data_IF_593458232978
#
_entry.id   IF_593458232978
#
_cell.length_a   1.000
_cell.length_b   1.000
_cell.length_c   1.000
_cell.angle_alpha   90.00
_cell.angle_beta   90.00
_cell.angle_gamma   90.00
#
_symmetry.space_group_name_H-M   'P 1'
#
loop_
_entity.id
_entity.type
_entity.pdbx_description
1 polymer ?
#
# COMPACT_ATOMS: atom_id res chain seq x y z
N UNK A 1 -32.74 28.92 -7.82
CA UNK A 1 -31.71 28.18 -8.13
C UNK A 1 -30.69 28.07 -7.23
N UNK A 2 -30.42 27.90 -6.55
CA UNK A 2 -29.19 27.63 -5.33
C UNK A 2 -28.19 26.55 -6.16
N UNK A 3 -27.31 27.95 -6.59
CA UNK A 3 -26.12 27.54 -6.87
C UNK A 3 -25.27 27.04 -5.88
N UNK A 4 -25.72 25.98 -5.74
CA UNK A 4 -24.59 24.92 -4.56
C UNK A 4 -23.41 25.07 -5.12
N UNK A 5 -22.47 25.85 -4.96
CA UNK A 5 -21.06 25.65 -5.45
C UNK A 5 -20.19 24.61 -5.07
N UNK A 6 -19.35 23.84 -5.25
CA UNK A 6 -19.17 22.92 -4.78
C UNK A 6 -17.99 23.47 -3.33
N UNK A 7 -17.72 22.55 -2.72
CA UNK A 7 -17.33 23.14 -1.91
C UNK A 7 -15.82 23.39 -2.48
N UNK A 8 -15.63 25.17 -2.25
CA UNK A 8 -14.22 25.36 -2.09
C UNK A 8 -12.76 24.36 -1.97
N UNK A 9 -12.70 23.52 -1.33
CA UNK A 9 -12.39 22.61 -0.77
C UNK A 9 -12.36 21.39 -0.70
N UNK A 10 -13.09 20.92 -1.95
CA UNK A 10 -13.20 19.36 -2.70
C UNK A 10 -12.07 18.93 -3.34
N UNK A 11 -10.97 18.40 -3.14
CA UNK A 11 -10.18 17.93 -3.47
C UNK A 11 -10.63 16.77 -5.00
N UNK A 12 -9.31 16.83 -6.06
CA UNK A 12 -9.30 15.68 -6.93
C UNK A 12 -9.96 14.64 -6.61
N UNK A 13 -10.50 13.62 -7.62
CA UNK A 13 -10.89 12.57 -6.88
C UNK A 13 -10.16 11.57 -6.90
N UNK A 14 -10.16 10.95 -5.31
CA UNK A 14 -9.09 9.80 -5.09
C UNK A 14 -7.91 10.84 -4.23
N UNK A 15 -7.87 11.52 -3.97
CA UNK A 15 -6.57 12.62 -3.43
C UNK A 15 -7.19 12.15 -2.04
N UNK A 16 -8.21 12.78 -1.50
CA UNK A 16 -8.72 12.46 -0.12
C UNK A 16 -8.74 11.34 0.31
N UNK A 17 -8.45 10.09 -0.51
CA UNK A 17 -8.61 8.62 -0.15
C UNK A 17 -6.96 8.20 0.31
N UNK A 18 -5.99 8.67 -0.99
CA UNK A 18 -4.74 8.70 -1.08
C UNK A 18 -4.17 9.25 0.40
N UNK A 19 -4.84 10.75 0.85
CA UNK A 19 -4.20 10.99 1.87
C UNK A 19 -4.33 10.57 3.18
N UNK A 20 -5.52 10.06 3.54
CA UNK A 20 -6.29 8.96 3.86
C UNK A 20 -5.08 8.11 4.71
N UNK A 21 -4.28 7.37 3.22
CA UNK A 21 -4.30 6.17 3.58
C UNK A 21 -2.69 6.81 3.72
N UNK A 22 -2.08 7.38 2.92
CA UNK A 22 -0.40 7.99 3.92
C UNK A 22 -1.27 8.15 5.05
N UNK A 23 -1.76 8.60 5.72
CA UNK A 23 -1.71 9.06 7.28
C UNK A 23 -2.13 7.74 8.33
N UNK A 24 -3.10 7.14 7.62
CA UNK A 24 -2.99 5.72 8.36
C UNK A 24 -1.67 4.67 8.32
N UNK A 25 -1.01 5.15 7.33
CA UNK A 25 0.41 4.39 7.47
C UNK A 25 1.17 5.05 7.78
N UNK A 26 1.47 6.31 8.56
CA UNK A 26 2.34 7.01 9.10
C UNK A 26 1.65 7.01 10.89
N UNK A 27 0.55 6.99 10.77
CA UNK A 27 0.23 6.57 12.50
C UNK A 27 0.35 5.43 12.61
N UNK A 28 0.35 4.06 12.19
CA UNK A 28 0.56 2.79 12.31
C UNK A 28 2.31 2.39 12.69
N UNK A 29 2.36 3.00 11.52
CA UNK A 29 4.44 2.89 11.74
C UNK A 29 4.65 3.83 12.97
N UNK A 30 4.28 4.67 13.55
CA UNK A 30 4.22 5.50 14.33
C UNK A 30 4.02 4.39 15.79
N UNK A 31 3.11 4.21 15.58
CA UNK A 31 2.15 3.22 16.92
C UNK A 31 2.98 2.33 17.02
N UNK A 32 3.55 1.69 16.13
CA UNK A 32 5.05 0.47 16.36
C UNK A 32 6.01 0.93 16.56
N UNK A 33 6.44 2.28 16.59
CA UNK A 33 7.72 2.55 16.78
C UNK A 33 8.80 2.74 15.63
N UNK A 34 8.26 2.51 14.46
CA UNK A 34 8.79 2.82 13.01
C UNK A 34 9.21 4.03 12.61
N UNK A 35 10.13 4.60 12.05
CA UNK A 35 9.90 6.18 11.55
C UNK A 35 9.38 5.57 10.01
N UNK A 36 9.18 7.12 9.70
CA UNK A 36 7.93 6.84 9.00
C UNK A 36 8.69 8.93 8.17
N UNK A 37 9.51 8.29 6.92
CA UNK A 37 10.61 9.34 6.68
C UNK A 37 9.92 9.46 5.00
N UNK A 38 9.12 8.53 4.28
CA UNK A 38 8.40 9.16 3.03
C UNK A 38 7.44 10.55 3.23
N UNK A 39 7.63 11.01 2.15
CA UNK A 39 6.54 12.57 1.49
C UNK A 39 5.05 11.91 0.92
N UNK A 40 4.26 12.20 1.28
CA UNK A 40 3.04 12.17 0.39
C UNK A 40 3.04 11.61 -1.01
N UNK A 41 4.15 12.23 -1.75
CA UNK A 41 4.83 11.90 -3.25
C UNK A 41 5.29 11.10 -3.31
N UNK A 42 6.03 10.63 -2.58
CA UNK A 42 6.72 9.43 -2.54
C UNK A 42 6.14 8.16 -2.46
N UNK A 43 5.49 8.47 -1.25
CA UNK A 43 4.04 7.09 -0.95
C UNK A 43 3.05 7.35 -2.12
N UNK A 44 3.01 7.71 -2.70
CA UNK A 44 1.84 8.08 -3.54
C UNK A 44 2.34 6.82 -4.97
N UNK A 45 3.98 7.66 -5.53
CA UNK A 45 4.27 6.70 -6.59
C UNK A 45 4.53 5.12 -6.07
N UNK A 46 4.68 4.96 -4.59
CA UNK A 46 5.17 3.66 -4.09
C UNK A 46 3.80 3.01 -4.33
N UNK A 47 2.45 3.14 -4.18
CA UNK A 47 1.34 2.81 -3.50
C UNK A 47 0.79 2.67 -5.08
N UNK A 48 0.78 3.72 -6.19
CA UNK A 48 0.38 3.32 -7.28
C UNK A 48 1.13 2.37 -8.10
N UNK A 49 2.72 1.85 -8.18
CA UNK A 49 3.29 1.17 -8.74
C UNK A 49 3.05 -0.39 -8.37
N UNK A 50 3.16 -1.17 -9.39
CA UNK A 50 3.21 -2.53 -9.29
C UNK A 50 3.72 -3.37 -8.40
N UNK A 51 3.12 -4.71 -7.75
CA UNK A 51 4.05 -4.87 -6.90
C UNK A 51 5.04 -5.59 -7.38
N UNK A 52 6.15 -4.97 -6.01
CA UNK A 52 7.49 -5.86 -6.79
C UNK A 52 7.87 -6.68 -6.36
N UNK A 53 7.25 -7.71 -5.87
CA UNK A 53 7.15 -9.10 -6.21
C UNK A 53 6.71 -9.99 -7.28
N UNK A 54 5.78 -9.75 -7.60
CA UNK A 54 4.67 -10.58 -8.36
C UNK A 54 4.21 -9.53 -9.62
N UNK A 55 4.57 -8.37 -9.54
CA UNK A 55 4.29 -7.96 -10.60
C UNK A 55 2.71 -6.90 -10.54
N UNK A 56 1.69 -7.47 -9.53
CA UNK A 56 0.35 -7.30 -10.01
C UNK A 56 0.07 -5.73 -9.87
N UNK A 57 -1.08 -5.37 -10.55
CA UNK A 57 -1.31 -4.21 -10.36
C UNK A 57 -2.05 -3.81 -8.95
N UNK A 58 -2.15 -2.37 -8.84
CA UNK A 58 -2.85 -1.71 -7.41
C UNK A 58 -4.23 -2.62 -7.72
N UNK A 59 -4.66 -3.31 -6.82
CA UNK A 59 -5.86 -3.30 -6.69
C UNK A 59 -6.65 -3.57 -5.25
N UNK A 60 -6.05 -2.80 -4.45
CA UNK A 60 -6.79 -2.66 -2.89
C UNK A 60 -7.64 -1.43 -3.17
N UNK A 61 -8.37 -1.11 -2.53
CA UNK A 61 -9.43 -0.24 -3.02
C UNK A 61 -9.39 0.70 -1.39
N UNK A 62 -9.21 1.57 -1.39
CA UNK A 62 -9.22 2.33 -0.33
C UNK A 62 -11.16 3.41 -0.67
N UNK A 63 -11.87 3.13 -0.09
CA UNK A 63 -13.65 3.28 -0.38
C UNK A 63 -13.40 4.49 0.82
N UNK A 64 -14.21 5.10 -0.36
CA UNK A 64 -15.01 6.68 0.20
C UNK A 64 -15.80 6.20 1.06
N UNK A 65 -16.09 5.47 1.19
CA UNK A 65 -17.39 5.46 2.83
C UNK A 65 -16.58 4.60 3.90
N UNK A 66 -15.82 4.17 3.18
CA UNK A 66 -14.81 3.06 4.78
C UNK A 66 -14.65 4.17 5.79
N UNK A 67 -14.74 3.84 7.03
CA UNK A 67 -14.67 4.20 8.15
C UNK A 67 -15.26 6.07 8.17
N UNK A 68 -15.84 6.17 7.39
CA UNK A 68 -16.75 7.59 7.62
C UNK A 68 -17.62 7.60 8.21
N UNK A 69 -17.90 9.19 8.75
CA UNK A 69 -18.86 9.06 9.48
C UNK A 69 -19.89 9.60 8.61
N UNK A 70 -21.23 9.34 9.49
CA UNK A 70 -22.69 9.95 8.32
C UNK A 70 -22.64 11.67 7.89
N UNK A 71 -22.49 11.78 6.56
CA UNK A 71 -22.19 13.06 6.18
C UNK A 71 -21.35 13.67 5.55
N UNK A 72 -20.15 12.49 5.82
CA UNK A 72 -18.45 12.44 5.36
C UNK A 72 -18.26 11.76 4.15
N UNK A 73 -17.60 12.04 3.21
CA UNK A 73 -17.20 11.64 2.02
C UNK A 73 -15.84 12.18 1.54
N UNK A 74 -15.06 10.91 1.47
CA UNK A 74 -13.85 11.24 0.19
C UNK A 74 -14.38 11.08 -1.15
N UNK A 75 -13.87 12.05 -1.91
CA UNK A 75 -14.31 12.35 -3.11
C UNK A 75 -13.43 11.15 -4.47
N UNK A 76 -14.12 9.84 -4.46
CA UNK A 76 -13.91 8.90 -5.05
C UNK A 76 -13.23 7.60 -4.28
N UNK A 77 -12.92 7.05 -4.65
CA UNK A 77 -12.25 5.63 -4.50
C UNK A 77 -10.39 5.55 -4.71
N UNK A 78 -10.07 5.05 -3.63
CA UNK A 78 -8.54 4.94 -4.88
C UNK A 78 -7.78 3.38 -4.77
N UNK A 79 -7.48 3.27 -5.67
CA UNK A 79 -6.58 1.70 -5.81
C UNK A 79 -5.38 1.86 -5.96
N UNK A 80 -4.61 0.91 -4.67
CA UNK A 80 -3.40 0.91 -4.31
C UNK A 80 -2.99 -0.77 -3.98
N UNK A 81 -1.50 -0.34 -4.42
CA UNK A 81 -0.76 -1.97 -3.00
C UNK A 81 -0.39 -1.27 -2.25
N UNK A 82 -0.33 -1.90 -1.12
CA UNK A 82 0.51 -1.71 -0.07
C UNK A 82 2.34 -1.39 -0.02
N UNK A 83 2.67 -0.98 1.08
CA UNK A 83 4.23 -0.67 1.17
C UNK A 83 4.83 -1.90 2.27
N UNK A 84 5.99 -2.78 1.96
CA UNK A 84 6.50 -3.55 2.47
C UNK A 84 7.61 -2.62 2.71
N UNK A 85 8.21 -3.40 3.85
CA UNK A 85 9.88 -2.81 4.22
C UNK A 85 10.64 -4.29 4.00
N UNK A 86 11.54 -3.80 3.73
CA UNK A 86 12.78 -4.55 2.73
C UNK A 86 13.68 -5.46 4.08
N UNK A 87 13.90 -4.58 5.21
CA UNK A 87 14.45 -4.47 6.46
C UNK A 87 13.48 -4.40 7.31
N UNK A 88 12.91 -5.20 8.15
CA UNK A 88 11.84 -5.20 9.26
C UNK A 88 13.03 -4.35 10.42
N UNK A 89 13.57 -4.44 10.42
CA UNK A 89 14.51 -3.33 11.66
C UNK A 89 14.74 -2.23 11.25
N UNK A 90 14.18 -2.09 10.21
CA UNK A 90 14.39 -0.55 10.01
C UNK A 90 12.70 0.44 9.37
N UNK A 91 12.56 1.22 9.45
CA UNK A 91 11.55 2.08 8.95
C UNK A 91 10.85 2.21 7.84
N UNK A 92 9.99 2.88 7.26
CA UNK A 92 9.67 3.39 6.23
C UNK A 92 10.39 4.43 5.55
N UNK A 93 11.50 4.58 4.67
CA UNK A 93 12.17 4.95 3.95
C UNK A 93 12.34 5.24 2.61
N UNK A 94 12.30 6.02 1.62
CA UNK A 94 12.40 5.24 0.44
C UNK A 94 13.48 4.50 -0.34
N UNK A 95 14.57 4.28 0.61
CA UNK A 95 15.41 3.03 0.21
C UNK A 95 14.69 2.10 0.88
N UNK A 96 14.24 1.83 2.05
CA UNK A 96 13.58 0.63 2.88
C UNK A 96 11.82 0.58 1.88
N UNK A 97 11.42 1.00 1.40
CA UNK A 97 9.99 1.09 1.25
C UNK A 97 10.09 0.57 -0.37
N UNK A 98 9.35 -0.62 -0.39
CA UNK A 98 8.76 -1.03 -1.98
C UNK A 98 7.06 -1.48 -1.92
N UNK A 99 6.79 -1.22 -3.48
CA UNK A 99 4.94 -1.93 -3.87
C UNK A 99 5.14 -3.35 -3.19
N UNK A 100 3.76 -3.51 -2.71
CA UNK A 100 3.79 -4.78 -1.97
C UNK A 100 2.40 -5.09 -2.35
N UNK A 101 2.05 -6.14 -2.76
CA UNK A 101 0.79 -6.16 -3.52
C UNK A 101 -0.15 -6.77 -1.87
N UNK A 102 -1.60 -6.97 -1.57
CA UNK A 102 -1.89 -7.55 -0.29
C UNK A 102 -1.25 -8.82 -0.24
N UNK A 103 -1.61 -10.25 -1.24
CA UNK A 103 -1.09 -11.09 -1.37
C UNK A 103 0.38 -11.47 -0.79
N UNK A 104 1.43 -10.85 -1.52
CA UNK A 104 2.82 -10.82 -1.63
C UNK A 104 2.64 -10.54 0.39
N UNK A 105 2.38 -9.50 0.77
CA UNK A 105 2.69 -8.94 2.33
C UNK A 105 2.24 -10.19 3.06
N UNK A 106 1.24 -10.66 2.83
CA UNK A 106 0.59 -11.97 3.64
C UNK A 106 1.40 -13.05 3.48
N UNK A 107 2.23 -13.39 2.33
CA UNK A 107 3.00 -14.57 2.78
C UNK A 107 4.10 -14.17 2.67
N UNK A 108 4.90 -13.12 3.22
CA UNK A 108 5.54 -12.48 3.78
C UNK A 108 5.90 -12.54 4.74
N UNK A 109 4.91 -12.22 5.53
CA UNK A 109 4.98 -12.20 6.89
C UNK A 109 6.42 -10.65 7.48
N UNK A 110 6.73 -11.31 8.65
CA UNK A 110 8.27 -10.80 8.93
C UNK A 110 9.56 -11.36 8.26
N UNK A 111 9.02 -12.01 7.19
CA UNK A 111 10.63 -12.28 6.93
C UNK A 111 11.20 -11.05 6.03
N UNK A 112 12.23 -10.78 6.10
CA UNK A 112 13.57 -9.98 5.30
C UNK A 112 13.19 -9.99 3.51
N UNK A 113 13.18 -9.40 2.80
CA UNK A 113 13.62 -9.58 1.42
C UNK A 113 14.14 -10.37 0.94
N UNK A 114 15.08 -10.43 1.02
CA UNK A 114 16.54 -12.03 0.64
C UNK A 114 16.04 -13.05 1.20
N UNK A 115 15.11 -13.45 2.32
CA UNK A 115 14.87 -14.40 3.42
C UNK A 115 13.50 -15.29 1.99
N UNK A 116 12.42 -13.78 2.17
CA UNK A 116 11.27 -13.96 1.02
C UNK A 116 11.47 -14.90 -0.25
N UNK A 117 12.68 -14.05 -0.80
CA UNK A 117 12.99 -14.41 -2.50
C UNK A 117 13.57 -16.05 -1.81
N UNK A 118 14.26 -16.37 -1.48
CA UNK A 118 14.92 -18.07 -1.31
C UNK A 118 13.81 -18.89 -1.33
N UNK A 119 12.80 -18.81 -0.31
CA UNK A 119 11.58 -19.14 -0.15
C UNK A 119 11.14 -19.12 -1.37
N UNK A 120 10.64 -17.81 -1.86
CA UNK A 120 9.88 -18.31 -3.11
C UNK A 120 10.50 -19.15 -4.04
N UNK A 121 12.01 -19.24 -4.36
CA UNK A 121 12.74 -19.82 -5.51
C UNK A 121 13.04 -21.15 -4.97
N UNK A 122 12.79 -21.53 -3.83
CA UNK A 122 12.50 -22.94 -3.01
C UNK A 122 11.33 -23.72 -3.63
N UNK A 123 10.22 -22.84 -3.11
CA UNK A 123 8.72 -23.50 -3.50
C UNK A 123 8.63 -23.41 -4.85
N UNK A 124 8.72 -22.36 -5.79
CA UNK A 124 8.98 -22.56 -7.15
C UNK A 124 9.78 -23.69 -7.84
N UNK A 125 10.85 -24.53 -6.68
CA UNK A 125 11.76 -25.43 -7.67
C UNK A 125 11.18 -26.25 -7.45
N UNK A 126 10.63 -26.67 -6.34
CA UNK A 126 10.10 -28.43 -5.69
C UNK A 126 8.52 -28.20 -6.52
N UNK A 127 7.81 -27.04 -6.26
CA UNK A 127 6.33 -26.92 -6.93
C UNK A 127 6.60 -27.60 -8.30
N UNK A 128 7.08 -26.83 -8.86
CA UNK A 128 7.43 -27.57 -10.99
C UNK A 128 7.98 -28.51 -10.92
N UNK A 129 8.84 -28.99 -10.19
CA UNK A 129 9.19 -30.11 -10.54
C UNK A 129 8.40 -31.39 -10.22
N UNK A 130 7.58 -31.51 -8.79
CA UNK A 130 6.31 -32.21 -8.86
C UNK A 130 5.35 -32.38 -10.17
N UNK A 131 4.67 -31.15 -10.43
CA UNK A 131 3.69 -30.85 -11.50
C UNK A 131 4.08 -30.80 -13.19
N UNK A 132 5.12 -30.50 -13.03
CA UNK A 132 5.68 -30.54 -14.73
C UNK A 132 6.03 -31.60 -15.01
N UNK A 133 4.66 -32.22 -15.26
CA UNK A 133 4.93 -33.82 -15.98
C UNK A 133 5.09 -33.59 -17.40
#
# INVERSE_FOLDING_TARGET
>A
MTNRKAPVNKLPEGIAAMRKLYRNYRNAAIYRGYSFELTEEQFSRLTQADCFYCGRKPTQVLSAKNGMKQGYSLNGDSTHNGIDRMDNDQGYTLENSIACCKICNRAKQAMDMDDFIAWIQDLVNHTLTRYDK
#
